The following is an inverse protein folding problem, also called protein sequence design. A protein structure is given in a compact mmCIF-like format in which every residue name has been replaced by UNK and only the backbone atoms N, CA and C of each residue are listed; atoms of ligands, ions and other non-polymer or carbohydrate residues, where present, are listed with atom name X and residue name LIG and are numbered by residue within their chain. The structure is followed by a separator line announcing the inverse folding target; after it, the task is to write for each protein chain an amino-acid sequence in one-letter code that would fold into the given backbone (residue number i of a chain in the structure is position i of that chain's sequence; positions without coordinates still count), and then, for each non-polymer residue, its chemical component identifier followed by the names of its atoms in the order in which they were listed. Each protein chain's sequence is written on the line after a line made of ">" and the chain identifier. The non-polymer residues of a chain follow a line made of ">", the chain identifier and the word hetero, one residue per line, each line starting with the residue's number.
data_IF_854255236682
#
_entry.id   IF_854255236682
#
_cell.length_a   1.000
_cell.length_b   1.000
_cell.length_c   1.000
_cell.angle_alpha   90.00
_cell.angle_beta   90.00
_cell.angle_gamma   90.00
#
_symmetry.space_group_name_H-M   'P 1'
#
loop_
_entity.id
_entity.type
_entity.pdbx_description
1 polymer ?
#
# COMPACT_ATOMS: atom_id res chain seq x y z
N UNK A 1 -12.00 23.61 -3.11
CA UNK A 1 -13.23 22.88 -3.05
C UNK A 1 -13.29 22.61 -1.57
N UNK A 2 -13.24 22.75 -0.53
CA UNK A 2 -13.06 22.62 0.93
C UNK A 2 -15.00 22.47 1.21
N UNK A 3 -15.49 22.82 0.29
CA UNK A 3 -17.19 22.52 0.44
C UNK A 3 -17.38 21.35 0.05
N UNK A 4 -16.86 20.86 -1.28
CA UNK A 4 -17.35 19.45 -2.07
C UNK A 4 -16.90 18.20 -1.19
N UNK A 5 -15.46 18.46 -0.24
CA UNK A 5 -14.72 17.42 0.34
C UNK A 5 -15.56 17.41 2.04
N UNK A 6 -15.62 18.35 2.53
CA UNK A 6 -16.85 18.11 3.63
C UNK A 6 -17.87 17.59 3.36
N UNK A 7 -18.82 17.70 2.64
CA UNK A 7 -19.57 16.89 2.10
C UNK A 7 -19.57 15.16 1.45
N UNK A 8 -18.52 15.18 1.11
CA UNK A 8 -18.02 13.73 0.30
C UNK A 8 -18.00 13.24 1.81
N UNK A 9 -16.35 13.83 2.77
CA UNK A 9 -16.49 13.18 4.16
C UNK A 9 -17.43 12.89 4.79
N UNK A 10 -18.68 13.61 5.14
CA UNK A 10 -19.80 12.71 6.01
C UNK A 10 -20.36 12.05 5.07
N UNK A 11 -20.80 12.45 3.73
CA UNK A 11 -21.43 10.97 3.45
C UNK A 11 -21.14 9.60 3.13
N UNK A 12 -19.59 9.45 3.08
CA UNK A 12 -18.54 7.99 3.32
C UNK A 12 -19.20 7.63 4.32
N UNK A 13 -18.63 8.69 5.73
CA UNK A 13 -18.88 8.40 7.15
C UNK A 13 -20.76 8.08 7.16
N UNK A 14 -21.37 8.25 6.87
CA UNK A 14 -22.64 7.97 7.00
C UNK A 14 -23.38 6.67 6.07
N UNK A 15 -22.55 6.89 4.36
CA UNK A 15 -23.41 6.04 3.85
C UNK A 15 -22.79 4.64 3.51
N UNK A 16 -21.28 4.33 3.97
CA UNK A 16 -20.27 3.26 3.96
C UNK A 16 -21.40 2.51 4.62
N UNK A 17 -21.33 1.28 4.12
CA UNK A 17 -22.26 0.03 5.45
C UNK A 17 -20.96 -0.27 6.38
N UNK A 18 -21.70 -0.63 8.15
CA UNK A 18 -21.72 -1.12 8.74
C UNK A 18 -20.72 -2.23 8.89
N UNK A 19 -20.97 -2.98 7.60
CA UNK A 19 -20.42 -3.85 7.17
C UNK A 19 -19.67 -4.49 5.76
N UNK A 20 -18.37 -4.16 6.01
CA UNK A 20 -17.79 -4.39 4.53
C UNK A 20 -18.11 -5.79 3.76
N UNK A 21 -18.53 -6.84 3.86
CA UNK A 21 -19.12 -7.57 3.13
C UNK A 21 -20.38 -7.38 2.80
N UNK A 22 -21.16 -6.45 2.93
CA UNK A 22 -22.95 -5.90 2.43
C UNK A 22 -22.69 -6.61 0.70
N UNK A 23 -23.51 -7.23 0.55
CA UNK A 23 -23.76 -7.31 -1.15
C UNK A 23 -24.31 -5.87 -1.95
N UNK A 24 -24.09 -4.98 -1.22
CA UNK A 24 -24.88 -3.47 -1.42
C UNK A 24 -23.63 -2.47 -2.15
N UNK A 25 -22.02 -2.76 -1.94
CA UNK A 25 -21.33 -2.31 -1.71
C UNK A 25 -20.91 -1.65 -3.25
N UNK A 26 -21.04 -2.31 -4.18
CA UNK A 26 -21.02 -2.22 -5.64
C UNK A 26 -22.47 -1.39 -6.40
N UNK A 27 -23.78 -1.19 -5.14
CA UNK A 27 -24.78 -0.66 -5.58
C UNK A 27 -24.75 0.84 -4.35
N UNK A 28 -23.37 0.95 -4.18
CA UNK A 28 -23.25 2.32 -3.56
C UNK A 28 -23.27 3.49 -4.63
N UNK A 29 -24.31 4.47 -4.19
CA UNK A 29 -24.66 5.64 -5.23
C UNK A 29 -23.29 6.16 -6.20
N UNK A 30 -22.41 6.47 -5.03
CA UNK A 30 -20.92 6.86 -5.74
C UNK A 30 -20.25 5.88 -6.43
N UNK A 31 -20.36 5.02 -6.13
CA UNK A 31 -20.09 3.71 -7.16
C UNK A 31 -20.47 3.41 -8.56
N UNK A 32 -22.29 3.62 -8.60
CA UNK A 32 -23.02 3.35 -9.31
C UNK A 32 -22.34 4.76 -10.52
N UNK A 33 -22.54 5.96 -10.03
CA UNK A 33 -22.41 6.73 -10.36
C UNK A 33 -21.12 7.22 -11.32
N UNK A 34 -19.83 6.59 -10.40
CA UNK A 34 -19.18 6.93 -11.13
C UNK A 34 -18.38 5.36 -12.64
N UNK A 35 -19.62 4.59 -12.45
CA UNK A 35 -19.34 3.46 -13.37
C UNK A 35 -20.22 3.73 -14.20
N UNK A 36 -21.24 4.37 -14.19
CA UNK A 36 -22.41 4.96 -15.24
C UNK A 36 -22.16 5.72 -15.95
N UNK A 37 -21.11 6.67 -16.15
CA UNK A 37 -20.89 8.36 -16.73
C UNK A 37 -20.29 7.78 -17.29
N UNK A 38 -21.07 7.97 -19.05
CA UNK A 38 -20.55 8.33 -20.30
C UNK A 38 -19.47 10.11 -20.56
N UNK A 39 -19.49 10.51 -19.60
CA UNK A 39 -19.11 11.55 -19.69
C UNK A 39 -17.64 11.90 -18.78
N UNK A 40 -16.75 11.37 -19.49
CA UNK A 40 -15.43 10.99 -19.14
C UNK A 40 -14.77 12.66 -18.10
N UNK A 41 -15.04 13.72 -18.68
CA UNK A 41 -14.50 14.44 -18.26
C UNK A 41 -14.51 15.34 -16.49
N UNK A 42 -15.90 15.11 -16.62
CA UNK A 42 -16.63 14.96 -15.29
C UNK A 42 -16.46 14.30 -14.08
N UNK A 43 -16.33 13.43 -14.38
CA UNK A 43 -16.35 12.14 -13.41
C UNK A 43 -14.68 11.95 -12.71
N UNK A 44 -13.46 12.40 -13.77
CA UNK A 44 -12.38 12.34 -13.12
C UNK A 44 -11.51 13.70 -11.73
N UNK A 45 -12.41 14.90 -11.36
CA UNK A 45 -12.43 15.72 -10.38
C UNK A 45 -13.00 15.15 -9.43
N UNK A 46 -14.40 14.50 -9.64
CA UNK A 46 -14.68 13.78 -8.40
C UNK A 46 -13.92 12.63 -7.90
N UNK A 47 -13.79 11.98 -8.50
CA UNK A 47 -13.33 10.46 -8.23
C UNK A 47 -11.40 11.09 -7.42
N UNK A 48 -10.69 12.25 -7.95
CA UNK A 48 -9.90 12.53 -7.23
C UNK A 48 -10.10 13.58 -6.26
N UNK A 49 -11.49 14.01 -6.30
CA UNK A 49 -12.10 14.00 -4.73
C UNK A 49 -12.03 13.85 -3.89
N UNK A 50 -12.67 12.44 -4.40
CA UNK A 50 -13.04 11.22 -2.91
C UNK A 50 -11.67 10.87 -2.49
N UNK A 51 -11.01 10.55 -3.44
CA UNK A 51 -9.59 10.00 -2.93
C UNK A 51 -8.81 10.90 -2.32
N UNK A 52 -8.80 11.92 -2.22
CA UNK A 52 -7.91 13.10 -1.67
C UNK A 52 -8.79 12.87 0.03
N UNK A 53 -10.03 13.07 -0.08
CA UNK A 53 -11.11 13.13 1.22
C UNK A 53 -10.68 11.32 2.12
N UNK A 54 -10.57 10.18 1.29
CA UNK A 54 -10.06 9.03 1.99
C UNK A 54 -8.83 9.39 2.47
N UNK A 55 -7.78 9.57 1.47
CA UNK A 55 -6.14 9.93 2.04
C UNK A 55 -6.30 10.93 3.49
N UNK A 56 -7.09 11.80 3.03
CA UNK A 56 -6.84 12.76 4.74
C UNK A 56 -7.69 12.69 5.79
N UNK A 57 -8.72 11.98 5.32
CA UNK A 57 -9.76 11.77 6.80
C UNK A 57 -9.53 9.98 7.51
N UNK A 58 -9.30 9.28 6.83
CA UNK A 58 -8.70 7.69 7.04
C UNK A 58 -7.11 7.36 6.95
N UNK A 59 -6.31 8.19 5.88
CA UNK A 59 -5.18 7.05 5.99
C UNK A 59 -4.03 8.15 6.84
N UNK A 60 -4.12 10.03 6.74
CA UNK A 60 -3.61 10.43 7.27
C UNK A 60 -3.35 10.36 9.19
N UNK A 61 -4.27 9.39 9.83
CA UNK A 61 -4.44 9.59 10.90
C UNK A 61 -3.11 9.65 11.97
N UNK A 62 -3.45 10.22 12.98
CA UNK A 62 -2.06 10.47 13.76
C UNK A 62 -2.33 9.39 15.29
N UNK A 63 -1.66 9.12 15.51
CA UNK A 63 -1.82 8.17 16.86
C UNK A 63 -2.30 6.93 16.98
N UNK A 64 -3.07 6.35 17.93
CA UNK A 64 -3.19 5.04 18.59
C UNK A 64 -4.98 5.09 18.06
N UNK A 65 -5.74 6.45 17.75
CA UNK A 65 -7.15 6.17 17.44
C UNK A 65 -7.16 6.00 15.71
N UNK A 66 -7.58 4.54 15.45
CA UNK A 66 -8.11 4.30 14.51
C UNK A 66 -8.90 4.98 13.61
N UNK A 67 -9.26 5.20 12.83
CA UNK A 67 -10.45 5.93 12.15
C UNK A 67 -11.72 4.89 12.06
N UNK A 68 -13.16 5.21 12.55
CA UNK A 68 -13.92 4.48 12.17
C UNK A 68 -14.27 3.85 11.07
N UNK A 69 -15.19 2.55 10.87
CA UNK A 69 -15.27 1.66 9.70
C UNK A 69 -13.84 1.65 8.63
N UNK A 70 -12.77 1.93 9.32
CA UNK A 70 -11.46 1.20 8.17
C UNK A 70 -11.44 0.60 7.25
N UNK A 71 -12.07 -0.99 7.47
CA UNK A 71 -12.32 -1.83 7.25
C UNK A 71 -13.64 -1.79 5.73
N UNK A 72 -14.63 -0.53 5.80
CA UNK A 72 -15.96 -0.37 4.68
C UNK A 72 -14.69 0.55 3.92
N UNK A 73 -13.91 1.17 4.26
CA UNK A 73 -13.03 2.37 3.31
C UNK A 73 -12.28 1.40 2.69
N UNK A 74 -11.40 0.64 2.98
CA UNK A 74 -10.46 -0.49 2.07
C UNK A 74 -11.50 -1.17 1.16
N UNK A 75 -12.35 -1.82 1.91
CA UNK A 75 -13.80 -2.47 0.84
C UNK A 75 -13.85 -1.49 -0.60
N UNK A 76 -14.46 0.00 0.17
CA UNK A 76 -14.63 0.91 -1.26
C UNK A 76 -13.61 1.36 -1.91
N UNK A 77 -12.64 1.37 -1.70
CA UNK A 77 -11.29 1.73 -2.30
C UNK A 77 -11.22 0.45 -3.58
N UNK A 78 -11.14 -0.62 -2.86
CA UNK A 78 -10.73 -2.02 -3.58
C UNK A 78 -11.95 -2.06 -4.61
N UNK A 79 -13.29 -1.40 -4.24
CA UNK A 79 -14.63 -1.75 -5.51
C UNK A 79 -13.91 -0.71 -6.36
N UNK A 80 -14.10 0.58 -6.06
CA UNK A 80 -13.85 2.04 -6.55
C UNK A 80 -13.09 1.86 -8.28
N UNK A 81 -11.59 0.90 -7.45
CA UNK A 81 -10.46 0.75 -8.55
C UNK A 81 -10.85 -0.23 -9.43
N UNK A 82 -11.78 -1.69 -8.88
CA UNK A 82 -12.25 -2.52 -9.90
C UNK A 82 -13.23 -1.76 -10.69
N UNK A 83 -14.36 -1.08 -10.40
CA UNK A 83 -15.43 -0.44 -10.97
C UNK A 83 -14.48 0.55 -12.54
N UNK A 84 -13.51 1.30 -11.72
CA UNK A 84 -13.11 2.33 -12.73
C UNK A 84 -11.47 2.34 -13.22
N UNK A 85 -10.81 2.97 -14.39
CA UNK A 85 -9.66 3.12 -14.69
C UNK A 85 -9.01 3.37 -13.61
N UNK A 86 -7.86 3.38 -12.89
CA UNK A 86 -7.05 3.45 -12.21
C UNK A 86 -5.92 4.01 -12.82
N UNK A 87 -5.45 5.48 -12.42
CA UNK A 87 -4.35 6.47 -12.63
C UNK A 87 -3.17 5.88 -11.76
N UNK A 88 -1.95 6.11 -12.03
CA UNK A 88 -0.79 5.61 -11.01
C UNK A 88 -0.87 6.65 -9.40
N UNK A 89 -0.77 8.35 -10.68
CA UNK A 89 -1.45 9.86 -9.44
C UNK A 89 -2.13 9.24 -8.52
N UNK A 90 -3.48 8.12 -8.29
CA UNK A 90 -4.12 7.68 -7.48
C UNK A 90 -3.47 6.33 -6.84
N UNK A 91 -3.09 5.94 -7.23
CA UNK A 91 -2.14 4.62 -6.37
C UNK A 91 -0.90 5.44 -5.87
N UNK A 92 0.03 6.41 -6.43
CA UNK A 92 0.76 7.36 -4.78
C UNK A 92 -0.02 7.76 -3.94
N UNK A 93 -1.31 8.28 -4.16
CA UNK A 93 -1.69 8.96 -2.81
C UNK A 93 -2.28 7.71 -2.03
N UNK A 94 -3.19 6.88 -2.51
CA UNK A 94 -3.65 5.86 -0.99
C UNK A 94 -2.76 4.63 -0.75
N UNK A 95 -1.89 4.17 -1.33
CA UNK A 95 -1.27 3.41 -1.44
C UNK A 95 -0.10 3.21 -0.23
N UNK A 96 0.17 4.79 0.35
CA UNK A 96 0.62 4.91 1.36
C UNK A 96 0.14 4.39 2.41
N UNK A 97 -1.13 5.15 2.83
CA UNK A 97 -2.22 4.64 3.37
C UNK A 97 -2.67 3.11 3.85
N UNK A 98 -2.73 1.81 2.52
CA UNK A 98 -3.08 0.88 2.69
C UNK A 98 -1.39 0.09 3.27
N UNK A 99 -0.36 0.53 2.77
CA UNK A 99 0.64 0.15 3.77
C UNK A 99 0.87 0.48 4.96
N UNK A 100 0.41 1.59 5.80
CA UNK A 100 0.30 1.99 6.96
C UNK A 100 -0.42 1.09 7.84
N UNK A 101 -1.96 0.61 7.27
CA UNK A 101 -2.73 0.08 7.86
C UNK A 101 -2.08 -1.47 7.93
N UNK A 102 -1.61 -2.06 6.61
CA UNK A 102 -0.63 -3.48 6.89
C UNK A 102 0.05 -3.77 8.10
N UNK A 103 0.73 -2.64 8.52
CA UNK A 103 1.55 -2.27 9.82
C UNK A 103 1.54 -1.93 10.97
N UNK A 104 0.47 -0.98 11.13
CA UNK A 104 -0.34 -0.41 11.84
C UNK A 104 -2.10 -1.39 12.63
N UNK A 105 -2.11 -1.92 11.85
CA UNK A 105 -3.29 -2.65 12.43
C UNK A 105 -3.63 -3.75 12.39
N UNK A 106 -4.03 -4.63 13.37
CA UNK A 106 -3.85 -5.94 14.10
C UNK A 106 -5.17 -6.79 13.45
N UNK A 107 -6.61 -5.55 13.08
CA UNK A 107 -7.89 -6.33 13.08
C UNK A 107 -7.54 -7.23 11.49
N UNK A 108 -7.99 -8.96 11.74
CA UNK A 108 -8.39 -9.26 10.46
C UNK A 108 -8.69 -8.51 9.29
N UNK A 109 -9.92 -8.05 9.62
CA UNK A 109 -10.37 -7.88 8.17
C UNK A 109 -9.48 -6.60 7.55
N UNK A 110 -9.51 -6.16 8.59
CA UNK A 110 -8.69 -4.96 8.09
C UNK A 110 -7.17 -5.18 7.37
N UNK A 111 -6.32 -5.96 7.44
CA UNK A 111 -5.20 -6.69 6.71
C UNK A 111 -5.43 -7.33 5.67
N UNK A 112 -6.68 -8.34 5.75
CA UNK A 112 -7.17 -9.23 4.41
C UNK A 112 -7.65 -7.81 3.53
N UNK A 113 -8.30 -6.49 3.43
CA UNK A 113 -8.71 -6.07 2.75
C UNK A 113 -7.53 -4.93 2.62
N UNK A 114 -6.45 -4.09 3.19
CA UNK A 114 -5.72 -4.04 2.75
C UNK A 114 -4.52 -4.77 2.14
N UNK A 115 -4.33 -5.94 2.10
CA UNK A 115 -3.47 -6.90 1.31
C UNK A 115 -4.85 -7.08 0.08
N UNK A 116 -5.51 -7.24 -0.22
CA UNK A 116 -6.42 -7.44 -1.19
C UNK A 116 -6.10 -5.67 -2.12
N UNK A 117 -6.42 -4.27 -1.40
CA UNK A 117 -6.05 -3.44 -2.07
C UNK A 117 -4.37 -3.12 -2.68
N UNK A 118 -3.66 -3.60 -2.08
CA UNK A 118 -1.84 -3.90 -2.10
C UNK A 118 -2.00 -4.05 -3.56
N UNK A 119 -2.27 -5.84 -3.84
CA UNK A 119 -2.55 -7.01 -4.74
C UNK A 119 -3.04 -5.94 -5.74
N UNK A 120 -4.11 -5.63 -5.92
CA UNK A 120 -4.59 -4.77 -6.87
C UNK A 120 -4.46 -3.75 -7.34
N UNK A 121 -3.84 -2.77 -6.77
CA UNK A 121 -3.11 -1.24 -7.03
C UNK A 121 -1.34 -1.89 -7.77
N UNK A 122 -0.98 -3.18 -7.77
CA UNK A 122 0.52 -3.44 -7.69
C UNK A 122 0.24 -3.54 -9.50
N UNK A 123 -0.86 -4.69 -9.28
CA UNK A 123 -1.26 -5.61 -10.91
C UNK A 123 -1.74 -4.45 -11.60
N UNK A 124 -2.50 -3.37 -11.50
CA UNK A 124 -2.96 -1.86 -12.18
C UNK A 124 -1.89 -1.33 -12.62
N UNK A 125 -0.31 -0.99 -12.11
CA UNK A 125 0.65 -0.66 -12.43
C UNK A 125 1.48 -1.45 -12.97
N UNK A 126 1.21 -2.99 -13.45
CA UNK A 126 2.02 -3.52 -14.09
C UNK A 126 1.39 -3.95 -15.53
N UNK A 127 -0.35 -3.20 -15.86
CA UNK A 127 -0.47 -3.90 -17.00
C UNK A 127 -0.48 -2.01 -17.54
N UNK A 128 0.69 -2.31 -18.54
CA UNK A 128 0.68 -0.24 -19.22
C UNK A 128 2.35 -0.02 -19.02
N UNK A 129 3.01 -0.68 -18.59
CA UNK A 129 4.29 -0.30 -17.95
C UNK A 129 5.81 -0.27 -19.46
N UNK A 130 4.98 1.18 -20.01
CA UNK A 130 6.56 1.68 -20.41
C UNK A 130 6.83 2.90 -19.35
N UNK A 131 8.01 1.81 -18.33
CA UNK A 131 8.78 2.69 -17.11
C UNK A 131 8.28 3.65 -16.23
N UNK A 132 7.68 4.41 -15.99
CA UNK A 132 7.13 5.37 -15.28
C UNK A 132 6.18 4.92 -14.30
N UNK A 133 5.26 4.02 -14.43
CA UNK A 133 4.69 3.35 -13.50
C UNK A 133 5.27 2.66 -12.73
N UNK A 134 6.18 2.23 -12.75
CA UNK A 134 7.19 1.43 -12.16
C UNK A 134 8.07 2.01 -10.78
N UNK A 135 8.52 2.98 -11.71
CA UNK A 135 9.63 4.10 -10.38
C UNK A 135 8.34 4.62 -9.67
N UNK A 136 7.36 4.89 -9.95
CA UNK A 136 6.59 5.78 -9.38
C UNK A 136 6.39 5.35 -8.16
N UNK A 137 5.84 3.35 -8.67
CA UNK A 137 5.51 2.71 -7.49
C UNK A 137 6.96 1.93 -6.53
N UNK A 138 8.28 2.10 -7.11
CA UNK A 138 9.32 1.90 -6.39
C UNK A 138 9.47 3.26 -5.62
N UNK A 139 9.38 3.72 -5.81
CA UNK A 139 9.20 5.51 -5.17
C UNK A 139 8.64 5.39 -4.05
N UNK A 140 7.25 5.28 -3.95
CA UNK A 140 6.53 4.88 -2.94
C UNK A 140 6.61 3.93 -1.29
N UNK A 141 7.33 2.69 -2.33
CA UNK A 141 7.47 1.69 -1.18
C UNK A 141 9.05 1.95 -0.79
N UNK A 142 9.86 3.18 -1.27
CA UNK A 142 11.06 3.21 -0.44
C UNK A 142 10.98 3.90 0.32
N UNK A 143 10.15 5.08 0.09
CA UNK A 143 10.00 6.17 1.33
C UNK A 143 8.95 5.16 2.61
N UNK A 144 8.64 4.58 1.86
CA UNK A 144 7.58 3.82 2.97
C UNK A 144 8.50 3.09 4.17
N UNK A 145 9.49 2.26 3.37
CA UNK A 145 10.63 1.76 4.35
C UNK A 145 11.28 2.69 4.62
N UNK A 146 12.14 3.25 4.09
CA UNK A 146 12.40 4.69 4.93
C UNK A 146 12.14 5.05 6.19
N UNK A 147 10.91 5.31 6.43
CA UNK A 147 9.85 5.93 7.21
C UNK A 147 9.62 4.84 8.65
N UNK A 148 9.27 4.00 8.14
CA UNK A 148 8.48 2.19 8.64
C UNK A 148 9.76 1.39 9.69
N UNK A 149 11.26 1.13 8.13
CA UNK A 149 11.67 0.13 8.31
C UNK A 149 12.76 -0.20 9.76
N UNK A 150 12.73 0.91 10.37
CA UNK A 150 13.46 0.74 11.91
C UNK A 150 12.52 0.24 12.79
N UNK A 151 11.25 0.34 12.68
CA UNK A 151 10.14 -0.14 14.14
C UNK A 151 9.56 -1.18 13.55
N UNK A 152 9.01 -1.48 11.90
CA UNK A 152 8.44 -2.60 11.46
C UNK A 152 8.93 -3.48 10.59
N UNK A 153 10.43 -3.60 10.46
CA UNK A 153 11.02 -4.52 9.62
C UNK A 153 10.57 -6.31 9.09
N UNK A 154 9.97 -6.60 10.32
CA UNK A 154 9.26 -7.80 9.80
C UNK A 154 7.67 -7.48 8.80
N UNK A 155 7.11 -6.76 9.06
CA UNK A 155 5.94 -6.40 8.54
C UNK A 155 6.09 -5.99 7.10
N UNK A 156 7.21 -5.35 7.14
CA UNK A 156 7.76 -4.68 5.76
C UNK A 156 8.33 -5.77 4.48
N UNK A 157 8.89 -6.60 5.69
CA UNK A 157 9.14 -7.67 4.47
C UNK A 157 8.10 -8.65 4.28
N UNK A 158 7.25 -9.21 5.05
CA UNK A 158 6.19 -9.61 4.60
C UNK A 158 5.87 -8.92 3.50
N UNK A 159 5.09 -7.74 3.77
CA UNK A 159 4.67 -6.92 3.01
C UNK A 159 5.39 -7.25 1.37
N UNK A 160 6.32 -6.95 1.08
CA UNK A 160 7.17 -7.37 -0.10
C UNK A 160 7.59 -8.40 -0.53
N UNK A 161 7.49 -9.45 0.55
CA UNK A 161 6.88 -11.12 -0.41
C UNK A 161 5.85 -11.14 -0.94
N UNK A 162 4.79 -10.44 -0.86
CA UNK A 162 3.37 -9.93 -1.31
C UNK A 162 4.01 -9.41 -2.49
N UNK A 163 4.58 -8.28 -2.66
CA UNK A 163 5.44 -7.34 -3.84
C UNK A 163 5.56 -8.24 -4.86
N UNK A 164 6.57 -9.33 -4.48
CA UNK A 164 7.31 -9.67 -4.90
C UNK A 164 6.88 -11.06 -6.41
N UNK A 165 5.73 -11.60 -5.12
CA UNK A 165 4.92 -12.43 -5.93
C UNK A 165 4.08 -11.78 -7.17
N UNK A 166 3.80 -10.80 -7.49
CA UNK A 166 3.32 -9.69 -8.32
C UNK A 166 4.39 -9.48 -8.99
N UNK A 167 5.25 -8.31 -8.51
CA UNK A 167 6.32 -7.65 -9.31
C UNK A 167 7.60 -8.14 -8.91
N UNK A 168 8.80 -8.89 -8.66
CA UNK A 168 9.45 -8.55 -8.60
C UNK A 168 10.85 -7.48 -8.68
N UNK A 169 10.48 -6.93 -10.22
CA UNK A 169 10.99 -5.87 -10.26
C UNK A 169 11.16 -4.69 -9.23
N UNK A 170 10.13 -4.39 -9.18
CA UNK A 170 9.86 -3.07 -8.20
C UNK A 170 10.33 -3.95 -6.68
N UNK A 171 10.99 -5.05 -6.44
CA UNK A 171 11.57 -5.27 -4.59
C UNK A 171 12.65 -5.56 -5.23
N UNK A 172 12.97 -6.06 -6.66
CA UNK A 172 15.09 -5.68 -7.13
C UNK A 172 15.49 -4.34 -6.76
N UNK A 173 14.27 -3.44 -6.93
CA UNK A 173 14.86 -1.97 -7.27
C UNK A 173 15.13 -1.19 -5.88
N UNK A 174 14.61 -2.09 -4.92
CA UNK A 174 14.47 -1.83 -3.40
C UNK A 174 15.78 -2.14 -2.53
N UNK A 175 16.07 -3.22 -2.90
CA UNK A 175 17.51 -4.13 -2.70
C UNK A 175 18.32 -3.02 -1.85
N UNK A 176 18.98 -1.85 -2.31
CA UNK A 176 19.49 -0.99 -1.82
C UNK A 176 18.68 -0.14 -0.50
N UNK A 177 17.82 -0.18 -0.76
CA UNK A 177 17.49 0.29 0.53
C UNK A 177 17.16 -0.08 1.69
N UNK A 178 16.72 -1.50 1.40
CA UNK A 178 16.65 -3.04 2.44
C UNK A 178 17.83 -2.90 2.23
N UNK A 179 18.85 -3.32 2.16
CA UNK A 179 20.20 -4.04 2.76
C UNK A 179 20.55 -2.46 3.23
N UNK A 180 20.43 -1.47 3.27
CA UNK A 180 21.00 -0.03 4.12
C UNK A 180 20.24 -0.29 5.24
N UNK A 181 18.85 -0.43 5.12
CA UNK A 181 17.72 0.05 6.67
C UNK A 181 18.28 -1.40 7.21
N UNK A 182 18.56 -2.77 7.30
CA UNK A 182 19.48 -3.84 7.71
C UNK A 182 20.47 -3.21 8.67
N UNK A 183 21.28 -2.68 7.96
CA UNK A 183 22.52 -1.86 8.27
C UNK A 183 22.75 -1.08 9.44
N UNK A 184 21.67 -0.04 8.94
CA UNK A 184 21.17 1.03 9.79
C UNK A 184 20.64 0.36 11.15
N UNK A 185 19.78 -0.78 11.21
CA UNK A 185 19.46 -0.95 12.45
C UNK A 185 19.93 -2.09 12.89
N UNK A 186 21.44 -3.05 12.24
CA UNK A 186 21.93 -3.51 13.43
C UNK A 186 23.24 -2.29 13.96
N UNK A 187 23.32 -1.39 13.34
CA UNK A 187 24.51 -0.39 13.67
C UNK A 187 23.63 0.00 14.93
N UNK A 188 22.09 0.64 15.55
CA UNK A 188 21.67 0.69 16.10
C UNK A 188 21.23 0.22 17.13
N UNK A 189 21.11 -1.24 16.58
CA UNK A 189 21.11 -2.05 17.86
C UNK A 189 21.59 -3.04 18.53
N UNK A 190 22.45 -3.55 17.43
CA UNK A 190 23.39 -4.57 17.60
C UNK A 190 22.97 -6.16 16.99
N UNK A 191 24.32 -6.79 16.78
CA UNK A 191 23.85 -7.69 15.57
C UNK A 191 22.95 -9.06 16.11
N UNK A 192 23.18 -9.25 17.00
CA UNK A 192 22.64 -10.54 18.29
C UNK A 192 21.46 -9.89 18.02
N UNK A 193 20.33 -8.75 18.00
CA UNK A 193 18.87 -8.48 18.24
C UNK A 193 18.63 -8.78 16.78
N UNK A 194 19.01 -8.34 15.58
CA UNK A 194 18.51 -8.45 13.98
C UNK A 194 18.76 -9.99 13.98
N UNK A 195 18.93 -10.97 14.15
CA UNK A 195 18.79 -12.71 13.35
C UNK A 195 17.62 -12.47 13.36
N UNK A 196 16.40 -12.22 13.49
CA UNK A 196 15.15 -12.49 13.10
C UNK A 196 14.84 -11.19 11.76
N UNK A 197 15.28 -10.21 11.95
CA UNK A 197 15.17 -9.62 11.01
C UNK A 197 16.33 -10.02 9.99
N UNK A 198 17.27 -10.30 9.88
CA UNK A 198 18.44 -10.56 8.86
C UNK A 198 17.53 -12.24 8.19
N UNK A 199 17.34 -12.68 9.28
CA UNK A 199 16.40 -14.37 8.47
C UNK A 199 15.13 -13.78 7.71
N UNK A 200 14.12 -13.02 7.54
CA UNK A 200 13.44 -12.03 7.31
C UNK A 200 13.94 -12.05 5.87
N UNK A 201 14.61 -10.86 5.50
CA UNK A 201 15.42 -10.11 5.30
C UNK A 201 15.34 -11.27 3.80
N UNK A 202 16.81 -12.40 4.23
CA UNK A 202 17.13 -13.02 3.57
C UNK A 202 15.87 -14.13 2.99
N UNK A 203 15.02 -14.41 3.90
CA UNK A 203 13.59 -14.86 2.95
C UNK A 203 13.13 -14.14 2.03
N UNK A 204 13.06 -13.35 2.12
CA UNK A 204 12.37 -12.16 1.07
C UNK A 204 13.53 -12.32 -0.13
N UNK A 205 14.86 -12.37 0.00
CA UNK A 205 15.80 -12.55 -1.38
C UNK A 205 15.71 -13.57 -2.08
N UNK A 206 15.25 -14.88 -1.21
CA UNK A 206 15.21 -16.31 -1.74
C UNK A 206 14.02 -15.95 -2.71
N UNK A 207 12.89 -14.83 -2.77
CA UNK A 207 11.91 -14.61 -3.47
C UNK A 207 11.94 -14.19 -5.32
N UNK A 208 13.56 -13.65 -4.81
CA UNK A 208 13.68 -12.68 -5.98
C UNK A 208 15.29 -13.10 -7.00
N UNK A 209 15.07 -14.96 -7.26
CA UNK A 209 15.75 -15.79 -8.01
C UNK A 209 17.21 -14.88 -8.01
N UNK A 210 18.24 -15.09 -9.00
CA UNK A 210 19.59 -14.94 -9.31
C UNK A 210 20.06 -13.54 -8.47
N UNK A 211 19.45 -12.47 -8.77
CA UNK A 211 19.60 -10.81 -8.18
C UNK A 211 19.68 -10.98 -6.43
N UNK A 212 18.42 -11.94 -5.83
CA UNK A 212 18.63 -12.50 -4.29
C UNK A 212 19.64 -13.20 -4.05
N UNK A 213 19.67 -14.19 -4.65
CA UNK A 213 21.08 -14.84 -3.97
C UNK A 213 22.18 -13.68 -4.16
N UNK A 214 22.73 -13.39 -5.29
CA UNK A 214 24.01 -12.27 -5.23
C UNK A 214 23.95 -11.53 -4.08
N UNK A 215 23.26 -10.79 -3.72
CA UNK A 215 22.95 -10.18 -2.58
C UNK A 215 23.21 -10.77 -1.07
N UNK A 216 22.45 -12.12 -1.39
CA UNK A 216 22.45 -12.88 -0.15
C UNK A 216 24.29 -13.37 0.15
N UNK A 217 25.01 -13.75 -0.80
CA UNK A 217 26.57 -13.55 -0.97
C UNK A 217 27.15 -12.26 -0.23
N UNK A 218 26.49 -11.50 -0.84
CA UNK A 218 27.25 -10.36 -0.32
C UNK A 218 27.15 -10.00 1.29
N UNK A 219 26.32 -9.97 1.25
CA UNK A 219 25.80 -10.02 2.99
C UNK A 219 26.63 -11.15 3.73
N UNK A 220 26.94 -11.74 3.40
CA UNK A 220 27.55 -12.95 4.07
C UNK A 220 29.37 -12.65 4.03
N UNK A 221 29.82 -12.16 2.83
CA UNK A 221 30.92 -11.65 2.90
C UNK A 221 31.30 -10.38 3.62
N UNK A 222 30.68 -9.25 3.67
CA UNK A 222 30.27 -8.05 4.60
C UNK A 222 30.46 -8.37 6.24
N UNK A 223 29.67 -9.47 6.55
CA UNK A 223 30.63 -10.34 7.95
C UNK A 223 31.61 -10.79 8.36
N UNK A 224 32.54 -11.18 7.52
CA UNK A 224 34.26 -11.52 7.60
C UNK A 224 35.25 -10.44 7.40
#
# INVERSE_FOLDING_TARGET
>A
NQLLGSVIEQYIGRFLPASPHGLGLGQHPVLLALRNSSAASAITPLKKCIIQVIRKSYFEFKGSLLPPRLASVLAFILQLFKETNIDISEVELLLPGVLKCLVLVSEPQVKRLATENLQYMVKACQVGSEGEPAAQLTSVFRHFIQDHGMRYDYQIYGILETVASLDQQVVINLLSTLTQSLKDSERKWGFGRNIAQREAYIKLLSHLGQVGQDEMQRLESDNT
#
